data_IF_731209884952
#
_entry.id   IF_731209884952
#
_cell.length_a   1.000
_cell.length_b   1.000
_cell.length_c   1.000
_cell.angle_alpha   90.00
_cell.angle_beta   90.00
_cell.angle_gamma   90.00
#
_symmetry.space_group_name_H-M   'P 1'
#
loop_
_entity.id
_entity.type
_entity.pdbx_description
1 polymer ?
#
# COMPACT_ATOMS: atom_id res chain seq x y z
N UNK A 1 -5.03 4.48 24.55
CA UNK A 1 -5.35 5.43 23.17
C UNK A 1 -5.31 4.18 22.43
N UNK A 2 -6.12 4.07 21.23
CA UNK A 2 -6.52 3.16 20.01
C UNK A 2 -5.44 3.53 19.26
N UNK A 3 -4.14 2.76 19.24
CA UNK A 3 -3.35 3.48 17.62
C UNK A 3 -4.46 3.22 16.24
N UNK A 4 -4.36 4.27 15.94
CA UNK A 4 -4.86 4.56 14.31
C UNK A 4 -4.08 3.41 13.37
N UNK A 5 -5.09 2.34 13.23
CA UNK A 5 -4.16 0.94 12.13
C UNK A 5 -4.33 1.93 10.79
N UNK A 6 -3.36 2.29 9.85
CA UNK A 6 -2.98 2.56 8.73
C UNK A 6 -2.71 1.53 7.80
N UNK A 7 -3.00 1.26 6.82
CA UNK A 7 -2.58 0.51 6.06
C UNK A 7 -1.58 1.27 4.47
N UNK A 8 -1.26 0.80 3.63
CA UNK A 8 -0.67 1.52 2.58
C UNK A 8 -0.69 0.33 1.14
N UNK A 9 -1.49 0.52 0.25
CA UNK A 9 -1.73 -0.26 -0.77
C UNK A 9 -0.70 0.70 -1.75
N UNK A 10 0.82 -0.34 -2.51
CA UNK A 10 0.96 0.23 -3.58
C UNK A 10 0.59 -0.87 -4.77
N UNK A 11 -0.15 0.28 -5.92
CA UNK A 11 -0.61 -0.76 -6.90
C UNK A 11 0.56 -0.62 -7.93
N UNK A 12 0.70 -1.76 -8.46
CA UNK A 12 1.75 -1.80 -10.19
C UNK A 12 2.42 -2.74 -10.09
N UNK A 13 3.35 -2.74 -11.44
CA UNK A 13 3.94 -3.63 -11.88
C UNK A 13 5.31 -2.84 -12.44
N UNK A 14 6.61 -3.31 -11.43
CA UNK A 14 7.77 -2.97 -11.77
C UNK A 14 8.45 -3.09 -13.49
N UNK A 15 7.87 -3.92 -13.87
CA UNK A 15 8.29 -4.53 -15.08
C UNK A 15 7.58 -3.83 -16.31
N UNK A 16 6.49 -2.62 -15.79
CA UNK A 16 5.91 -2.04 -16.70
C UNK A 16 5.77 -0.55 -16.83
N UNK A 17 7.33 0.04 -16.82
CA UNK A 17 7.40 1.54 -16.59
C UNK A 17 7.22 2.04 -15.83
N UNK A 18 6.01 3.29 -15.52
CA UNK A 18 5.77 3.83 -14.66
C UNK A 18 4.34 3.32 -14.14
N UNK A 19 3.93 2.23 -14.95
CA UNK A 19 2.98 1.26 -13.60
C UNK A 19 3.95 0.83 -12.25
N UNK A 20 5.12 0.53 -12.32
CA UNK A 20 5.76 0.72 -11.18
C UNK A 20 5.76 1.43 -9.60
N UNK A 21 5.34 2.61 -10.08
CA UNK A 21 5.07 3.74 -9.42
C UNK A 21 4.45 3.44 -7.74
N UNK A 22 3.75 2.87 -7.75
CA UNK A 22 2.85 2.42 -5.94
C UNK A 22 4.08 1.81 -5.60
N UNK A 23 4.94 0.63 -6.14
CA UNK A 23 5.99 -0.14 -5.64
C UNK A 23 6.77 0.69 -5.06
N UNK A 24 7.42 1.60 -5.78
CA UNK A 24 8.42 2.33 -5.68
C UNK A 24 8.46 3.08 -4.50
N UNK A 25 6.68 3.94 -4.54
CA UNK A 25 6.42 4.60 -3.28
C UNK A 25 6.28 3.94 -2.03
N UNK A 26 5.87 2.63 -1.73
CA UNK A 26 5.97 2.15 -0.79
C UNK A 26 7.44 1.18 -0.50
N UNK A 27 8.05 1.15 -1.00
CA UNK A 27 9.83 1.24 -0.70
C UNK A 27 10.09 1.81 -0.26
N UNK A 28 10.05 3.17 -0.90
CA UNK A 28 10.53 4.45 -0.08
C UNK A 28 10.15 5.21 1.31
N UNK A 29 8.46 4.13 1.15
CA UNK A 29 8.27 4.29 2.64
C UNK A 29 9.09 3.40 4.05
N UNK A 30 9.46 2.59 3.41
CA UNK A 30 9.95 1.27 3.66
C UNK A 30 11.40 2.14 4.54
N UNK A 31 12.03 2.36 3.92
CA UNK A 31 13.68 2.96 3.30
C UNK A 31 13.59 4.00 4.62
N UNK A 32 12.37 4.93 4.75
CA UNK A 32 12.14 6.19 5.59
C UNK A 32 11.76 5.56 7.08
N UNK A 33 11.77 4.07 6.98
CA UNK A 33 11.41 3.37 7.95
C UNK A 33 9.90 3.75 9.07
N UNK A 34 8.93 4.19 7.75
CA UNK A 34 7.21 4.48 8.20
C UNK A 34 7.22 2.92 9.17
N UNK A 35 7.62 2.80 9.88
CA UNK A 35 7.45 1.41 10.87
C UNK A 35 5.47 1.07 11.48
N UNK A 36 5.11 2.05 11.66
CA UNK A 36 3.79 2.24 11.97
C UNK A 36 2.50 2.24 10.77
N UNK A 37 3.01 1.81 9.79
CA UNK A 37 2.35 1.87 8.52
C UNK A 37 2.52 -0.06 8.13
N UNK A 38 1.41 -0.64 7.84
CA UNK A 38 0.92 -1.53 7.14
C UNK A 38 1.44 -1.71 5.66
N UNK A 39 2.13 -2.01 4.74
CA UNK A 39 2.22 -1.86 3.36
C UNK A 39 1.99 -3.14 2.63
N UNK A 40 1.29 -3.34 1.81
CA UNK A 40 0.86 -4.10 1.22
C UNK A 40 1.08 -3.72 -0.62
N UNK A 41 2.00 -4.69 -1.45
CA UNK A 41 2.53 -4.68 -2.49
C UNK A 41 1.05 -5.30 -3.45
N UNK A 42 0.76 -4.78 -4.53
CA UNK A 42 -0.90 -5.55 -5.34
C UNK A 42 -0.53 -5.08 -6.56
N UNK A 43 -0.75 -6.15 -7.84
CA UNK A 43 -0.66 -5.96 -9.01
C UNK A 43 -1.98 -5.03 -9.72
N UNK A 44 -2.73 -5.88 -9.08
CA UNK A 44 -4.25 -5.12 -8.98
C UNK A 44 -5.07 -5.60 -7.38
N UNK A 45 -6.18 -4.19 -7.64
CA UNK A 45 -7.11 -4.75 -6.09
C UNK A 45 -7.88 -6.06 -6.53
N UNK A 46 -8.38 -6.68 -5.00
CA UNK A 46 -8.35 -8.27 -5.53
C UNK A 46 -9.97 -7.94 -4.43
N UNK A 47 -10.97 -8.94 -4.60
CA UNK A 47 -12.04 -8.66 -3.24
C UNK A 47 -11.85 -9.28 -2.22
N UNK A 48 -10.69 -10.18 -1.78
CA UNK A 48 -10.27 -10.23 -0.80
C UNK A 48 -9.45 -9.15 0.48
N UNK A 49 -9.19 -8.05 -0.30
CA UNK A 49 -8.89 -6.94 0.29
C UNK A 49 -9.70 -6.35 1.49
N UNK A 50 -11.08 -6.46 0.33
CA UNK A 50 -11.63 -6.09 1.48
C UNK A 50 -11.99 -6.32 2.85
N UNK A 51 -12.15 -7.80 2.74
CA UNK A 51 -11.47 -8.43 4.08
C UNK A 51 -10.25 -8.04 5.15
N UNK A 52 -9.52 -7.46 4.17
CA UNK A 52 -8.06 -7.26 5.08
C UNK A 52 -8.34 -5.65 5.38
N UNK A 53 -8.71 -4.89 4.52
CA UNK A 53 -8.85 -2.91 5.11
C UNK A 53 -10.14 -3.30 6.08
N UNK A 54 -10.78 -3.73 6.33
CA UNK A 54 -11.82 -3.45 7.22
C UNK A 54 -11.17 -3.79 8.70
N UNK A 55 -9.69 -4.11 8.94
CA UNK A 55 -9.32 -4.31 10.42
C UNK A 55 -8.25 -2.92 10.35
N UNK A 56 -8.84 -2.07 9.33
CA UNK A 56 -7.68 -0.62 9.51
C UNK A 56 -8.59 0.56 9.85
N UNK A 57 -8.20 1.69 10.27
CA UNK A 57 -9.04 2.96 10.55
C UNK A 57 -8.37 3.72 9.37
N UNK A 58 -7.83 3.53 8.47
CA UNK A 58 -7.15 4.30 7.16
C UNK A 58 -6.32 3.60 6.45
N UNK A 59 -6.82 3.92 4.90
CA UNK A 59 -6.32 2.87 3.83
C UNK A 59 -6.01 3.94 2.73
N UNK A 60 -4.54 3.66 2.47
CA UNK A 60 -4.01 4.91 1.46
C UNK A 60 -4.01 3.53 0.06
N UNK A 61 -4.28 4.29 -1.18
CA UNK A 61 -4.13 3.21 -2.38
C UNK A 61 -3.18 4.44 -2.97
N UNK A 62 -2.01 3.99 -3.76
CA UNK A 62 -1.32 4.69 -4.47
C UNK A 62 -1.08 3.88 -5.87
N UNK A 63 -0.90 4.43 -6.64
CA UNK A 63 -0.77 3.57 -8.36
C UNK A 63 -0.68 4.60 -9.45
N UNK A 64 -0.29 4.43 -10.20
CA UNK A 64 -0.27 5.46 -11.72
C UNK A 64 -1.19 5.41 -12.38
N UNK A 65 -1.03 6.43 -12.70
CA UNK A 65 -2.28 7.17 -13.58
C UNK A 65 -2.48 7.58 -15.14
#
# INVERSE_FOLDING_TARGET
>A
MKKNKTIVFGIGNIGRQDDGLGWLFLDHLKEKQFNHLDLEYRYQLQIEDAELICNYDTVIFVDAV
#
